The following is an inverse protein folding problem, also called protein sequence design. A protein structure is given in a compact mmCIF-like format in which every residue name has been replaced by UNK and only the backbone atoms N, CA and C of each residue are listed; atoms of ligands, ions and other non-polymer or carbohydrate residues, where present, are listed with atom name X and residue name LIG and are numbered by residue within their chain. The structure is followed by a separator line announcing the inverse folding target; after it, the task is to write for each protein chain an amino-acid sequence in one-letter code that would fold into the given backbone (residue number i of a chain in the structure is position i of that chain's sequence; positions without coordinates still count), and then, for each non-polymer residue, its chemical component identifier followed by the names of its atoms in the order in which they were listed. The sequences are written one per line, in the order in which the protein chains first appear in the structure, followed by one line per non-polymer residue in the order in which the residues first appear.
data_IF_557006904497
#
_entry.id   IF_557006904497
#
_cell.length_a   1.000
_cell.length_b   1.000
_cell.length_c   1.000
_cell.angle_alpha   90.00
_cell.angle_beta   90.00
_cell.angle_gamma   90.00
#
_symmetry.space_group_name_H-M   'P 1'
#
loop_
_entity.id
_entity.type
_entity.pdbx_description
1 polymer ?
#
# COMPACT_ATOMS: atom_id res chain seq x y z
N UNK A 1 -43.39 -3.90 1.30
CA UNK A 1 -42.70 -4.21 2.53
C UNK A 1 -41.91 -3.12 2.59
N UNK A 2 -42.16 -2.18 3.33
CA UNK A 2 -42.26 -0.68 3.05
C UNK A 2 -41.09 -0.28 4.38
N UNK A 3 -39.85 -0.51 3.81
CA UNK A 3 -38.84 0.01 4.56
C UNK A 3 -38.58 1.79 4.28
N UNK A 4 -39.00 2.58 5.60
CA UNK A 4 -38.85 3.91 5.25
C UNK A 4 -37.15 4.80 5.91
N UNK A 5 -36.60 5.06 5.05
CA UNK A 5 -34.96 5.97 5.09
C UNK A 5 -35.76 7.21 5.87
N UNK A 6 -35.19 7.53 7.16
CA UNK A 6 -35.28 8.71 7.57
C UNK A 6 -33.48 8.85 8.26
N UNK A 7 -32.68 9.78 7.35
CA UNK A 7 -31.59 9.86 8.04
C UNK A 7 -30.42 8.76 8.07
N UNK A 8 -29.30 8.99 8.48
CA UNK A 8 -28.77 7.49 8.62
C UNK A 8 -29.32 5.97 8.92
N UNK A 9 -30.40 6.15 9.18
CA UNK A 9 -31.14 4.97 10.06
C UNK A 9 -32.51 4.68 9.31
N UNK A 10 -32.80 3.24 9.20
CA UNK A 10 -33.40 2.58 8.25
C UNK A 10 -34.41 2.15 9.31
N UNK A 11 -36.10 2.38 9.14
CA UNK A 11 -37.07 1.22 9.78
C UNK A 11 -37.52 0.49 9.08
N UNK A 12 -38.39 -0.43 9.35
CA UNK A 12 -38.73 -1.64 8.68
C UNK A 12 -40.08 -1.56 9.61
N UNK A 13 -41.64 -1.59 8.66
CA UNK A 13 -42.92 -2.12 9.71
C UNK A 13 -43.23 -3.11 10.54
N UNK A 14 -41.93 -3.88 9.70
CA UNK A 14 -41.76 -5.70 10.93
C UNK A 14 -41.24 -5.42 12.15
N UNK A 15 -40.25 -4.55 12.29
CA UNK A 15 -39.67 -4.13 13.60
C UNK A 15 -40.34 -3.64 14.07
N UNK A 16 -41.71 -3.22 14.49
CA UNK A 16 -42.58 -2.85 15.71
C UNK A 16 -41.92 -3.25 17.12
N UNK A 17 -41.28 -2.30 18.05
CA UNK A 17 -41.33 -2.47 19.32
C UNK A 17 -42.24 -2.08 20.19
N UNK A 18 -43.15 -1.11 19.87
CA UNK A 18 -44.17 -0.96 20.58
C UNK A 18 -45.33 0.11 19.87
N UNK A 19 -46.48 0.44 20.32
CA UNK A 19 -47.75 1.58 20.02
C UNK A 19 -48.50 1.55 21.22
N UNK A 20 -48.61 2.98 20.84
CA UNK A 20 -49.39 3.98 22.00
C UNK A 20 -50.43 4.52 21.36
N UNK A 21 -51.84 4.99 21.90
CA UNK A 21 -52.31 6.08 21.40
C UNK A 21 -52.34 7.02 20.37
N UNK A 22 -50.93 7.58 20.31
CA UNK A 22 -50.32 8.77 20.29
C UNK A 22 -49.02 8.61 18.79
N UNK A 23 -48.55 7.22 19.14
CA UNK A 23 -47.02 7.37 19.10
C UNK A 23 -46.83 5.44 18.28
N UNK A 24 -45.81 5.32 17.19
CA UNK A 24 -45.25 4.12 17.04
C UNK A 24 -43.96 4.20 17.48
N UNK A 25 -43.33 2.89 17.86
CA UNK A 25 -41.81 2.99 17.91
C UNK A 25 -41.44 1.95 16.98
N UNK A 26 -40.62 2.14 16.43
CA UNK A 26 -39.85 1.24 15.51
C UNK A 26 -38.89 1.07 15.84
N UNK A 27 -37.98 -0.26 15.92
CA UNK A 27 -36.13 -0.55 15.73
C UNK A 27 -35.50 -0.06 14.81
N UNK A 28 -34.61 1.06 14.96
CA UNK A 28 -34.07 1.65 13.69
C UNK A 28 -32.62 0.88 13.38
N UNK A 29 -32.53 0.71 11.99
CA UNK A 29 -31.63 -0.27 12.07
C UNK A 29 -30.35 1.25 11.07
N UNK A 30 -29.27 1.59 11.95
CA UNK A 30 -28.12 2.19 11.39
C UNK A 30 -27.72 1.59 10.25
N UNK A 31 -27.78 2.61 9.39
CA UNK A 31 -27.14 2.54 7.65
C UNK A 31 -26.34 2.88 7.30
N UNK A 32 -25.13 2.18 7.95
CA UNK A 32 -23.43 2.99 7.77
C UNK A 32 -22.84 2.49 6.74
N UNK A 33 -22.91 3.63 5.96
CA UNK A 33 -22.16 3.40 4.39
C UNK A 33 -20.86 3.79 4.78
N UNK A 34 -20.00 3.49 5.89
CA UNK A 34 -18.74 4.10 6.11
C UNK A 34 -17.69 3.24 4.79
N UNK A 35 -18.14 2.72 3.95
CA UNK A 35 -17.14 1.84 2.98
C UNK A 35 -16.34 2.28 2.56
N UNK A 36 -16.55 3.83 2.18
CA UNK A 36 -16.11 4.92 0.96
C UNK A 36 -15.01 5.32 1.74
N UNK A 37 -15.28 5.83 3.31
CA UNK A 37 -13.99 6.19 3.97
C UNK A 37 -13.01 4.89 3.76
N UNK A 38 -13.01 3.58 4.04
CA UNK A 38 -12.35 2.37 4.46
C UNK A 38 -11.43 2.57 3.03
N UNK A 39 -12.41 2.29 1.76
CA UNK A 39 -11.30 2.31 0.55
C UNK A 39 -11.12 3.39 0.80
N UNK A 40 -11.46 4.48 0.35
CA UNK A 40 -10.24 5.82 0.34
C UNK A 40 -8.90 5.40 1.09
N UNK A 41 -8.77 5.36 2.04
CA UNK A 41 -8.12 5.29 3.00
C UNK A 41 -6.74 4.11 2.56
N UNK A 42 -7.31 3.20 2.52
CA UNK A 42 -6.71 1.70 1.88
C UNK A 42 -6.18 1.99 0.55
N UNK A 43 -6.88 2.74 -0.58
CA UNK A 43 -6.33 3.03 -1.86
C UNK A 43 -5.19 4.00 -1.82
N UNK A 44 -4.77 5.00 -1.02
CA UNK A 44 -4.23 5.94 -0.56
C UNK A 44 -2.76 5.64 0.14
N UNK A 45 -2.92 4.18 0.96
CA UNK A 45 -1.95 3.54 1.55
C UNK A 45 -0.98 2.71 0.23
N UNK A 46 -1.99 1.68 -0.47
CA UNK A 46 -1.53 0.97 -1.16
C UNK A 46 -0.56 1.97 -2.37
N UNK A 47 -0.74 3.01 -2.79
CA UNK A 47 -0.78 4.25 -3.59
C UNK A 47 0.82 4.59 -3.06
N UNK A 48 0.94 5.25 -1.91
CA UNK A 48 2.25 6.05 -1.50
C UNK A 48 3.31 4.68 -1.52
N UNK A 49 2.75 3.30 -0.82
CA UNK A 49 3.37 1.95 -0.79
C UNK A 49 4.06 1.98 -1.91
N UNK A 50 3.67 1.67 -3.63
CA UNK A 50 3.61 1.16 -4.58
C UNK A 50 4.53 2.34 -4.83
N UNK A 51 4.81 3.78 -4.66
CA UNK A 51 5.28 4.53 -4.90
C UNK A 51 6.99 4.26 -4.33
N UNK A 52 7.21 4.27 -3.32
CA UNK A 52 7.63 3.64 -2.36
C UNK A 52 8.69 2.92 -3.00
N UNK A 53 7.89 1.58 -3.26
CA UNK A 53 8.62 0.44 -3.86
C UNK A 53 9.29 0.59 -4.93
N UNK A 54 8.34 1.50 -6.18
CA UNK A 54 8.84 1.99 -7.40
C UNK A 54 10.42 2.88 -7.63
N UNK A 55 10.47 3.76 -6.42
CA UNK A 55 11.53 4.51 -6.30
C UNK A 55 13.15 3.75 -5.99
N UNK A 56 12.58 2.99 -5.31
CA UNK A 56 13.57 1.74 -4.31
C UNK A 56 14.38 1.09 -5.87
N UNK A 57 13.37 0.27 -6.56
CA UNK A 57 13.65 -0.57 -7.53
C UNK A 57 14.54 0.36 -8.73
N UNK A 58 14.18 1.63 -9.47
CA UNK A 58 14.76 2.26 -9.56
C UNK A 58 16.15 2.84 -9.12
N UNK A 59 16.35 2.97 -8.22
CA UNK A 59 17.76 3.37 -7.44
C UNK A 59 18.42 1.76 -7.32
N UNK A 60 17.85 0.68 -6.96
CA UNK A 60 18.95 -0.39 -7.08
C UNK A 60 19.33 -0.53 -8.84
N UNK A 61 18.43 -0.58 -9.79
CA UNK A 61 18.71 -0.43 -11.01
C UNK A 61 19.69 0.32 -11.87
N UNK A 62 19.57 2.08 -10.89
CA UNK A 62 20.37 2.71 -11.52
C UNK A 62 22.08 2.71 -10.79
N UNK A 63 22.04 1.68 -9.42
CA UNK A 63 23.20 1.20 -8.89
C UNK A 63 24.15 0.38 -9.59
N UNK A 64 23.34 -0.36 -10.08
CA UNK A 64 24.15 -1.47 -11.39
C UNK A 64 24.44 -1.16 -12.52
N UNK A 65 23.88 0.19 -13.10
CA UNK A 65 24.29 0.44 -14.61
C UNK A 65 25.18 1.76 -14.11
N UNK A 66 25.50 1.99 -12.96
CA UNK A 66 26.37 2.82 -12.44
C UNK A 66 27.74 2.26 -12.10
N UNK A 67 27.35 1.18 -11.34
CA UNK A 67 28.79 0.11 -11.58
C UNK A 67 29.35 -0.14 -12.79
N UNK A 68 28.57 -0.69 -13.87
CA UNK A 68 28.86 -1.09 -15.06
C UNK A 68 29.57 0.19 -15.85
N UNK A 69 29.17 1.32 -15.62
CA UNK A 69 29.62 2.58 -16.65
C UNK A 69 30.50 3.10 -15.97
N UNK A 70 31.02 2.57 -14.55
CA UNK A 70 32.23 3.45 -14.05
C UNK A 70 33.42 1.96 -14.45
N UNK A 71 32.96 0.60 -14.13
CA UNK A 71 34.05 -0.64 -15.20
C UNK A 71 34.37 -0.54 -16.24
N UNK A 72 33.37 0.43 -17.22
CA UNK A 72 33.59 0.76 -18.87
C UNK A 72 34.73 1.62 -19.00
N UNK A 73 34.88 2.87 -17.89
CA UNK A 73 35.73 4.08 -18.39
C UNK A 73 37.32 3.56 -17.60
N UNK A 74 37.82 4.13 -18.78
CA UNK A 74 39.33 4.60 -18.75
C UNK A 74 39.66 5.20 -17.47
N UNK A 75 39.45 4.60 -16.49
CA UNK A 75 40.03 5.06 -15.14
C UNK A 75 41.47 5.36 -14.80
N UNK A 76 42.23 5.26 -15.96
CA UNK A 76 43.58 5.25 -16.03
C UNK A 76 43.92 6.70 -16.41
N UNK A 77 43.09 7.16 -17.04
CA UNK A 77 43.37 8.35 -18.13
C UNK A 77 42.41 10.07 -17.00
N UNK A 78 42.24 10.05 -15.32
CA UNK A 78 41.16 10.91 -15.31
C UNK A 78 42.56 11.30 -14.27
N UNK A 79 42.50 12.38 -13.51
CA UNK A 79 43.61 12.91 -12.61
C UNK A 79 43.01 11.96 -11.24
N UNK A 80 44.03 12.45 -10.33
CA UNK A 80 44.12 11.71 -9.14
C UNK A 80 43.07 12.02 -8.18
N UNK A 81 42.47 13.34 -8.26
CA UNK A 81 41.19 13.27 -7.61
C UNK A 81 39.91 12.30 -8.24
N UNK A 82 39.69 13.26 -9.19
CA UNK A 82 38.51 12.30 -10.22
C UNK A 82 38.92 10.58 -9.92
N UNK A 83 40.05 9.73 -10.24
CA UNK A 83 40.89 8.55 -9.51
C UNK A 83 39.62 8.58 -8.05
N UNK A 84 40.28 8.64 -7.23
CA UNK A 84 39.70 8.83 -5.69
C UNK A 84 38.31 8.88 -5.44
N UNK A 85 37.65 9.62 -6.44
CA UNK A 85 36.14 9.69 -6.34
C UNK A 85 35.61 8.44 -7.25
N UNK A 86 35.85 8.14 -8.23
CA UNK A 86 35.74 6.91 -9.03
C UNK A 86 35.83 5.57 -7.80
N UNK A 87 36.53 5.91 -6.89
CA UNK A 87 37.20 4.47 -6.16
C UNK A 87 35.69 4.02 -4.83
N UNK A 88 35.55 5.73 -4.30
CA UNK A 88 34.67 5.78 -3.55
C UNK A 88 33.13 5.58 -3.92
N UNK A 89 33.16 6.05 -5.49
CA UNK A 89 31.49 5.47 -5.97
C UNK A 89 31.54 4.12 -6.13
N UNK A 90 32.51 3.11 -6.95
CA UNK A 90 32.56 2.33 -7.02
C UNK A 90 32.20 1.57 -5.89
N UNK A 91 32.73 1.91 -4.18
CA UNK A 91 32.65 1.33 -3.50
C UNK A 91 31.49 1.27 -2.84
N UNK A 92 30.90 2.43 -3.39
CA UNK A 92 29.64 2.51 -2.83
C UNK A 92 28.35 1.96 -3.68
N UNK A 93 28.60 1.89 -4.79
CA UNK A 93 27.91 1.06 -5.95
C UNK A 93 27.70 -0.27 -6.02
N UNK A 94 28.99 -1.03 -4.87
CA UNK A 94 29.07 -2.64 -4.90
C UNK A 94 28.33 -3.01 -3.76
N UNK A 95 28.28 -1.98 -2.44
CA UNK A 95 27.41 -2.21 -1.19
C UNK A 95 25.91 -1.74 -2.09
N UNK A 96 25.41 -2.65 -2.64
CA UNK A 96 24.06 -2.81 -2.89
C UNK A 96 22.80 -2.29 -1.80
N UNK A 97 22.74 -1.48 -2.05
CA UNK A 97 21.71 -0.87 -0.97
C UNK A 97 20.29 -0.90 -1.41
N UNK A 98 19.82 -2.54 -1.28
CA UNK A 98 18.92 -2.82 -1.45
C UNK A 98 17.99 -2.56 0.19
N UNK A 99 17.21 -1.07 0.19
CA UNK A 99 16.63 -0.62 0.71
C UNK A 99 15.62 -1.84 1.58
N UNK A 100 16.73 -2.15 2.81
CA UNK A 100 16.17 -3.42 3.47
C UNK A 100 15.04 -3.51 4.98
N UNK A 101 13.91 -3.83 4.38
CA UNK A 101 13.09 -3.24 5.26
C UNK A 101 13.49 -4.79 6.11
N UNK A 102 14.65 -4.44 7.08
CA UNK A 102 15.26 -5.56 7.83
C UNK A 102 14.83 -6.97 8.37
N UNK A 103 13.34 -6.92 8.35
CA UNK A 103 12.22 -8.10 8.71
C UNK A 103 11.29 -8.31 7.28
N UNK A 104 11.83 -7.65 6.53
CA UNK A 104 9.99 -7.94 5.47
C UNK A 104 10.80 -8.08 4.01
N UNK A 105 12.19 -7.85 4.21
CA UNK A 105 12.84 -8.00 2.30
C UNK A 105 13.36 -7.03 2.31
N UNK A 106 13.87 -7.18 1.09
CA UNK A 106 13.90 -5.57 0.36
C UNK A 106 12.74 -4.85 -0.36
N UNK A 107 12.64 -3.79 -0.21
CA UNK A 107 11.95 -2.88 -0.72
C UNK A 107 11.70 -2.84 -2.28
N UNK A 108 11.25 -4.21 -2.63
CA UNK A 108 10.74 -4.80 -4.41
C UNK A 108 9.71 -4.82 -4.62
N UNK A 109 9.54 -4.19 -6.13
CA UNK A 109 7.99 -4.62 -6.52
C UNK A 109 7.79 -6.32 -6.10
N UNK A 110 8.82 -6.77 -6.18
CA UNK A 110 8.40 -8.41 -5.75
C UNK A 110 7.48 -8.31 -4.45
N UNK A 111 8.03 -7.78 -3.03
CA UNK A 111 7.68 -7.94 -2.16
C UNK A 111 6.18 -7.06 -1.91
N UNK A 112 5.93 -6.28 -2.67
CA UNK A 112 4.73 -5.45 -3.16
C UNK A 112 3.49 -6.73 -3.19
N UNK A 113 4.02 -7.23 -4.50
CA UNK A 113 3.59 -8.40 -4.90
C UNK A 113 2.64 -9.27 -4.03
N UNK A 114 3.52 -9.88 -3.01
CA UNK A 114 3.66 -10.44 -1.70
C UNK A 114 2.54 -10.34 -1.29
N UNK A 115 2.60 -9.31 -0.68
CA UNK A 115 2.01 -8.04 0.09
C UNK A 115 0.42 -8.25 -0.14
N UNK A 116 0.30 -7.78 -1.33
CA UNK A 116 -1.14 -7.87 -1.99
C UNK A 116 -1.53 -9.03 -1.91
N UNK A 117 -0.88 -10.28 -2.35
CA UNK A 117 -1.19 -11.47 -2.08
C UNK A 117 -1.92 -11.65 -0.86
N UNK A 118 -1.26 -11.62 -0.15
CA UNK A 118 -1.68 -11.48 1.28
C UNK A 118 -2.85 -10.98 1.63
N UNK A 119 -2.95 -9.83 1.37
CA UNK A 119 -4.49 -8.93 1.15
C UNK A 119 -5.22 -9.14 0.51
N UNK A 120 -5.17 -10.03 -0.90
CA UNK A 120 -6.32 -10.87 -1.78
C UNK A 120 -6.73 -12.01 -0.79
N UNK A 121 -5.55 -12.90 0.16
CA UNK A 121 -5.89 -14.17 0.60
C UNK A 121 -6.52 -13.76 1.91
N UNK A 122 -6.32 -13.02 2.05
CA UNK A 122 -7.58 -12.39 3.85
C UNK A 122 -8.61 -12.11 3.00
N UNK A 123 -9.01 -11.46 2.05
CA UNK A 123 -9.99 -11.14 1.57
C UNK A 123 -11.33 -12.34 0.84
N UNK A 124 -10.35 -13.36 0.28
CA UNK A 124 -11.13 -14.56 -0.15
C UNK A 124 -11.78 -15.04 0.58
N UNK A 125 -10.95 -15.41 2.00
CA UNK A 125 -11.53 -16.15 3.44
C UNK A 125 -12.47 -15.44 3.78
N UNK A 126 -12.60 -14.23 4.23
CA UNK A 126 -13.57 -13.34 4.43
C UNK A 126 -14.72 -13.16 3.55
N UNK A 127 -15.19 -13.30 2.71
CA UNK A 127 -15.54 -13.60 1.50
C UNK A 127 -16.66 -14.85 1.66
N UNK A 128 -15.89 -15.82 2.40
CA UNK A 128 -16.23 -17.07 1.88
C UNK A 128 -17.43 -17.50 3.52
N UNK A 129 -17.07 -16.51 4.41
CA UNK A 129 -17.43 -16.97 5.96
C UNK A 129 -18.87 -15.65 5.63
N UNK A 130 -19.44 -14.98 4.85
CA UNK A 130 -20.49 -13.99 5.13
C UNK A 130 -21.56 -14.83 3.83
#
# INVERSE_FOLDING_TARGET
MDTITVGDYEYSSKDLVGHGAFAIVYKGRHRKNGWYGGIGAFSGMLFEMSFYCYMGTQISKTDDYLCAVIYDTKWNEYDLVSQRAIMMLLRESQVSKETDIGFIGPLSLVTLVNFLKSMYSYFTVLSEMM
#
